data_IF_178288236402
#
_entry.id   IF_178288236402
#
_cell.length_a   1.000
_cell.length_b   1.000
_cell.length_c   1.000
_cell.angle_alpha   90.00
_cell.angle_beta   90.00
_cell.angle_gamma   90.00
#
_symmetry.space_group_name_H-M   'P 1'
#
loop_
_entity.id
_entity.type
_entity.pdbx_description
1 polymer ?
#
# COMPACT_ATOMS: atom_id res chain seq x y z
N UNK A 1 13.05 5.66 -20.72
CA UNK A 1 12.21 7.14 -20.23
C UNK A 1 11.74 7.37 -19.40
N UNK A 2 11.27 7.38 -18.15
CA UNK A 2 10.17 7.76 -17.46
C UNK A 2 9.67 9.18 -18.78
N UNK A 3 8.65 8.80 -18.45
CA UNK A 3 7.67 10.13 -19.45
C UNK A 3 7.39 11.05 -18.17
N UNK A 4 7.71 11.77 -17.93
CA UNK A 4 7.59 12.87 -16.71
C UNK A 4 6.30 13.11 -17.07
N UNK A 5 5.79 12.58 -16.46
CA UNK A 5 3.93 12.77 -15.79
C UNK A 5 3.97 14.06 -15.16
N UNK A 6 3.49 14.66 -15.99
CA UNK A 6 3.00 16.36 -15.90
C UNK A 6 2.31 16.41 -14.74
N UNK A 7 2.82 16.96 -13.38
CA UNK A 7 2.13 16.96 -12.46
C UNK A 7 0.31 17.57 -12.44
N UNK A 8 0.23 18.57 -13.39
CA UNK A 8 -1.21 19.09 -13.72
C UNK A 8 -1.79 17.64 -14.19
N UNK A 9 -1.49 17.22 -14.99
CA UNK A 9 -2.05 15.56 -15.47
C UNK A 9 -2.87 14.62 -14.65
N UNK A 10 -1.23 14.47 -13.61
CA UNK A 10 -1.96 13.67 -12.59
C UNK A 10 -3.09 14.15 -11.77
N UNK A 11 -2.71 15.55 -11.17
CA UNK A 11 -3.58 16.22 -10.79
C UNK A 11 -5.73 16.02 -11.36
N UNK A 12 -5.53 16.21 -12.16
CA UNK A 12 -6.65 16.02 -13.20
C UNK A 12 -7.16 14.51 -13.36
N UNK A 13 -6.15 14.13 -13.39
CA UNK A 13 -6.48 11.84 -12.98
C UNK A 13 -7.93 11.87 -11.71
N UNK A 14 -6.57 11.99 -10.28
CA UNK A 14 -7.34 12.53 -9.50
C UNK A 14 -8.51 12.93 -9.34
N UNK A 15 -8.96 14.22 -9.94
CA UNK A 15 -9.99 14.78 -10.30
C UNK A 15 -10.91 14.16 -10.69
N UNK A 16 -10.90 12.90 -11.58
CA UNK A 16 -11.61 12.10 -12.28
C UNK A 16 -12.30 10.81 -11.48
N UNK A 17 -10.89 10.50 -10.89
CA UNK A 17 -11.06 8.99 -10.04
C UNK A 17 -12.02 8.64 -9.13
N UNK A 18 -11.82 10.27 -7.95
CA UNK A 18 -12.89 9.99 -6.92
C UNK A 18 -14.34 9.90 -7.54
N UNK A 19 -14.95 10.99 -8.33
CA UNK A 19 -16.26 10.72 -9.19
C UNK A 19 -16.15 8.93 -9.34
N UNK A 20 -15.29 8.65 -10.34
CA UNK A 20 -15.46 7.62 -10.62
C UNK A 20 -15.92 6.48 -9.67
N UNK A 21 -15.05 6.20 -8.18
CA UNK A 21 -15.23 5.52 -7.57
C UNK A 21 -16.69 5.41 -6.63
N UNK A 22 -17.32 6.77 -6.35
CA UNK A 22 -18.53 7.07 -5.92
C UNK A 22 -19.98 6.29 -7.07
N UNK A 23 -19.07 6.39 -8.35
CA UNK A 23 -20.67 5.85 -9.62
C UNK A 23 -20.42 4.42 -9.43
N UNK A 24 -19.23 3.61 -8.78
CA UNK A 24 -19.31 2.48 -8.37
C UNK A 24 -19.58 1.72 -7.08
N UNK A 25 -19.55 3.00 -6.07
CA UNK A 25 -20.32 2.57 -4.67
C UNK A 25 -21.81 2.62 -5.04
N UNK A 26 -22.37 3.59 -6.06
CA UNK A 26 -23.46 3.76 -6.01
C UNK A 26 -24.09 2.58 -7.12
N UNK A 27 -23.56 2.13 -8.11
CA UNK A 27 -23.80 0.61 -8.55
C UNK A 27 -23.51 -0.32 -7.56
N UNK A 28 -22.99 -0.69 -6.64
CA UNK A 28 -22.66 -1.54 -5.59
C UNK A 28 -24.57 -1.45 -4.82
N UNK A 29 -25.19 -0.62 -4.72
CA UNK A 29 -26.06 -0.28 -3.62
C UNK A 29 -27.47 -1.13 -4.54
N UNK A 30 -26.82 -1.11 -5.88
CA UNK A 30 -28.42 -1.97 -6.77
C UNK A 30 -27.85 -3.22 -6.93
N UNK A 31 -26.84 -3.88 -6.41
CA UNK A 31 -26.74 -5.10 -6.89
C UNK A 31 -27.60 -6.10 -5.77
N UNK A 32 -28.56 -7.00 -6.61
CA UNK A 32 -29.36 -7.99 -5.77
C UNK A 32 -28.51 -8.77 -4.75
N UNK A 33 -27.27 -9.24 -4.72
CA UNK A 33 -26.98 -9.88 -4.16
C UNK A 33 -26.40 -9.03 -2.55
N UNK A 34 -26.47 -9.45 -1.51
CA UNK A 34 -26.85 -8.96 -0.26
C UNK A 34 -24.82 -8.87 0.60
N UNK A 35 -24.52 -10.21 0.21
CA UNK A 35 -23.38 -10.59 0.71
C UNK A 35 -21.91 -9.92 -0.43
N UNK A 36 -22.72 -9.43 -1.92
CA UNK A 36 -21.70 -9.36 -2.94
C UNK A 36 -21.77 -7.56 -2.54
N UNK A 37 -22.72 -6.60 -2.17
CA UNK A 37 -22.98 -5.44 -1.99
C UNK A 37 -22.24 -4.97 -0.73
N UNK A 38 -22.36 -5.89 0.14
CA UNK A 38 -21.69 -5.71 1.67
C UNK A 38 -20.51 -5.64 1.36
N UNK A 39 -19.87 -6.80 0.56
CA UNK A 39 -18.50 -6.81 -0.07
C UNK A 39 -17.67 -5.18 -0.42
N UNK A 40 -18.81 -5.35 -1.74
CA UNK A 40 -18.16 -3.94 -2.60
C UNK A 40 -18.45 -2.86 -1.76
N UNK A 41 -19.35 -2.44 -0.69
CA UNK A 41 -19.32 -1.63 -0.01
C UNK A 41 -17.79 -1.45 1.04
N UNK A 42 -17.29 -2.51 1.22
CA UNK A 42 -16.27 -2.14 2.51
C UNK A 42 -14.93 -2.12 1.23
N UNK A 43 -14.81 -2.95 -0.27
CA UNK A 43 -13.48 -2.84 -0.97
C UNK A 43 -13.83 -1.19 -1.50
N UNK A 44 -14.72 -0.63 -1.31
CA UNK A 44 -14.94 0.99 -1.77
C UNK A 44 -14.69 1.96 -0.77
N UNK A 45 -14.65 1.79 0.39
CA UNK A 45 -13.98 2.14 1.14
C UNK A 45 -12.58 1.94 1.67
N UNK A 46 -12.06 1.04 1.50
CA UNK A 46 -10.58 0.80 1.68
C UNK A 46 -9.94 1.85 0.39
N UNK A 47 -10.46 1.40 -0.61
CA UNK A 47 -10.27 1.72 -2.06
C UNK A 47 -10.11 3.18 -1.89
N UNK A 48 -10.99 3.78 -1.40
CA UNK A 48 -11.07 5.97 -1.38
C UNK A 48 -9.79 6.07 0.00
N UNK A 49 -9.78 5.33 1.00
CA UNK A 49 -8.90 5.72 2.03
C UNK A 49 -7.58 5.69 1.28
N UNK A 50 -6.78 4.56 0.36
CA UNK A 50 -5.78 4.50 -0.45
C UNK A 50 -5.78 5.10 -1.00
N UNK A 51 -6.10 5.61 -2.05
CA UNK A 51 -6.21 6.61 -3.08
C UNK A 51 -6.25 8.18 -2.45
N UNK A 52 -6.41 8.36 -1.22
CA UNK A 52 -6.33 9.63 -0.61
C UNK A 52 -4.88 9.54 0.51
N UNK A 53 -4.72 8.71 0.88
CA UNK A 53 -3.26 8.28 1.30
C UNK A 53 -1.94 8.80 0.16
N UNK A 54 -2.51 7.69 -1.25
CA UNK A 54 -1.37 8.34 -2.41
C UNK A 54 -1.47 9.15 -2.77
N UNK A 55 -2.40 10.28 -2.77
CA UNK A 55 -3.04 11.81 -2.93
C UNK A 55 -1.77 12.40 -2.13
N UNK A 56 -1.76 12.19 -0.53
CA UNK A 56 -1.26 12.72 0.71
C UNK A 56 0.70 12.68 0.18
N UNK A 57 0.46 11.09 0.07
CA UNK A 57 2.24 11.25 -0.25
C UNK A 57 2.87 11.95 -1.48
N UNK A 58 1.87 11.96 -2.54
CA UNK A 58 2.82 12.46 -3.94
C UNK A 58 2.77 13.74 -3.36
N UNK A 59 1.55 14.74 -2.87
CA UNK A 59 1.69 16.18 -1.81
C UNK A 59 2.85 16.14 -1.38
N UNK A 60 3.49 15.46 -0.79
CA UNK A 60 4.53 15.73 -0.29
C UNK A 60 4.17 15.30 1.60
N UNK A 61 3.22 14.99 1.88
CA UNK A 61 2.95 14.77 3.40
C UNK A 61 3.65 13.46 3.70
N UNK A 62 3.83 12.91 3.10
CA UNK A 62 5.42 11.52 3.67
C UNK A 62 6.71 12.03 3.78
N UNK A 63 7.04 13.59 4.12
CA UNK A 63 8.48 14.10 4.31
C UNK A 63 8.87 15.33 4.42
N UNK A 64 7.63 16.38 4.17
CA UNK A 64 7.67 17.63 4.39
C UNK A 64 6.91 18.49 5.04
N UNK A 65 6.48 18.16 6.57
CA UNK A 65 4.97 19.14 6.94
C UNK A 65 4.89 19.01 8.61
N UNK A 66 5.51 17.74 9.06
CA UNK A 66 5.69 18.49 10.73
C UNK A 66 6.74 19.59 10.96
N UNK A 67 6.84 20.28 10.50
CA UNK A 67 7.58 21.77 11.08
C UNK A 67 7.84 21.50 12.62
N UNK A 68 8.72 20.61 12.90
CA UNK A 68 9.20 20.54 14.20
C UNK A 68 9.21 21.80 14.75
N UNK A 69 8.66 22.58 15.97
CA UNK A 69 9.24 23.70 16.63
C UNK A 69 10.16 23.35 17.11
N UNK A 70 10.93 24.57 16.57
CA UNK A 70 12.50 24.89 16.75
C UNK A 70 13.00 24.41 18.36
N UNK A 71 14.22 24.10 18.28
CA UNK A 71 14.80 23.44 19.69
C UNK A 71 15.09 24.92 20.72
N UNK A 72 14.25 24.71 21.77
CA UNK A 72 14.72 25.13 23.27
C UNK A 72 15.92 24.48 23.45
N UNK A 73 16.90 24.90 23.69
CA UNK A 73 18.36 24.47 24.58
C UNK A 73 17.86 24.15 25.94
N UNK A 74 17.68 23.41 26.59
CA UNK A 74 17.81 23.07 27.99
C UNK A 74 17.70 22.00 28.71
N UNK A 75 19.27 21.11 28.64
CA UNK A 75 19.38 19.67 30.19
C UNK A 75 18.81 18.20 29.67
N UNK A 76 19.75 17.36 29.82
CA UNK A 76 19.67 16.36 29.65
C UNK A 76 18.50 15.07 30.74
N UNK A 77 17.49 14.51 29.98
CA UNK A 77 17.06 13.26 29.99
C UNK A 77 17.79 12.24 29.95
N UNK A 78 18.07 11.17 30.63
CA UNK A 78 18.61 9.94 30.58
C UNK A 78 17.73 8.83 29.39
N UNK A 79 18.11 8.10 28.32
CA UNK A 79 17.59 7.38 27.57
C UNK A 79 17.97 5.91 27.60
N UNK A 80 16.94 5.24 27.86
CA UNK A 80 17.48 3.90 28.10
C UNK A 80 17.72 3.04 26.79
N UNK A 81 18.89 2.88 27.12
CA UNK A 81 19.59 1.84 26.41
C UNK A 81 19.03 0.90 26.01
N UNK A 82 18.44 0.25 24.68
CA UNK A 82 18.59 -0.59 23.72
C UNK A 82 19.42 -1.18 23.03
N UNK A 83 20.29 -2.17 23.71
CA UNK A 83 21.65 -3.02 23.51
C UNK A 83 21.61 -2.63 22.12
N UNK A 84 23.14 -2.46 21.54
CA UNK A 84 23.55 -3.01 20.28
C UNK A 84 23.78 -4.86 20.32
N UNK A 85 22.58 -4.93 19.23
CA UNK A 85 23.45 -5.95 18.78
C UNK A 85 24.07 -6.42 17.62
N UNK A 86 24.97 -6.73 17.68
CA UNK A 86 26.59 -7.06 16.68
C UNK A 86 26.06 -7.80 15.67
N UNK A 87 26.69 -7.38 14.71
CA UNK A 87 26.89 -7.80 12.99
C UNK A 87 26.84 -9.58 12.87
N UNK A 88 26.97 -10.05 11.53
CA UNK A 88 26.89 -10.88 10.83
C UNK A 88 25.82 -11.77 11.01
N UNK A 89 25.14 -12.28 9.47
CA UNK A 89 25.35 -13.51 8.53
C UNK A 89 24.26 -12.81 7.32
N UNK A 90 25.35 -13.13 6.38
CA UNK A 90 25.36 -13.54 5.06
C UNK A 90 24.14 -13.90 4.22
N UNK A 91 24.41 -13.02 2.86
CA UNK A 91 24.02 -13.66 1.94
C UNK A 91 23.13 -15.14 1.26
N UNK A 92 22.02 -15.40 1.75
CA UNK A 92 21.48 -16.19 0.82
C UNK A 92 20.77 -15.92 0.10
N UNK A 93 21.10 -16.16 -1.11
CA UNK A 93 20.98 -16.68 -2.50
C UNK A 93 19.92 -17.73 -2.57
N UNK A 94 18.44 -18.07 -3.15
CA UNK A 94 17.42 -18.35 -2.82
C UNK A 94 18.34 -20.01 -4.17
N UNK A 95 18.25 -20.63 -3.76
CA UNK A 95 18.62 -21.79 -4.82
C UNK A 95 16.57 -22.43 -5.21
N UNK A 96 16.29 -22.01 -6.12
CA UNK A 96 14.67 -22.77 -6.86
C UNK A 96 15.18 -24.30 -6.72
N UNK A 97 13.49 -24.44 -6.93
CA UNK A 97 13.56 -26.08 -7.36
C UNK A 97 12.70 -26.80 -5.75
N UNK A 98 12.03 -26.59 -5.53
CA UNK A 98 10.68 -27.36 -4.63
C UNK A 98 10.19 -28.26 -5.89
N UNK A 99 10.77 -29.93 -5.53
CA UNK A 99 10.08 -30.95 -7.42
C UNK A 99 8.77 -31.12 -6.83
N UNK A 100 7.88 -30.49 -7.69
CA UNK A 100 6.52 -31.25 -7.37
C UNK A 100 6.80 -32.60 -8.14
N UNK A 101 7.18 -33.99 -7.53
CA UNK A 101 6.99 -35.16 -7.91
C UNK A 101 4.90 -35.59 -7.74
N UNK A 102 4.50 -35.73 -9.00
CA UNK A 102 3.42 -36.18 -9.40
C UNK A 102 3.38 -37.23 -9.80
N UNK A 103 2.98 -38.44 -9.07
CA UNK A 103 3.49 -39.92 -9.70
C UNK A 103 2.47 -40.40 -10.58
N UNK A 104 2.98 -40.69 -11.64
CA UNK A 104 2.07 -41.53 -13.05
C UNK A 104 1.47 -42.73 -12.27
N UNK A 105 -0.05 -42.34 -12.34
CA UNK A 105 -0.71 -43.47 -12.42
C UNK A 105 -0.60 -44.60 -13.37
N UNK A 106 -0.71 -45.94 -13.01
CA UNK A 106 -0.54 -46.90 -14.52
C UNK A 106 -1.89 -46.94 -14.91
N UNK A 107 -2.05 -47.02 -16.38
CA UNK A 107 -3.30 -47.63 -16.00
C UNK A 107 -3.27 -48.56 -17.56
N UNK A 108 -3.28 -49.70 -17.12
CA UNK A 108 -2.93 -50.99 -18.48
C UNK A 108 -4.00 -50.95 -19.03
N UNK A 109 -3.47 -51.20 -20.82
CA UNK A 109 -4.04 -52.44 -21.44
C UNK A 109 -3.16 -52.51 -22.40
#
# INVERSE_FOLDING_TARGET
>A
MAKNSNPGEFDRDFGYLMPFLDRVAAAAADLEDASARAELTRLMVEEKARWQRIQELLGGAGGRGAAAPTPAREAPVEAPRLARGSADELHEAAPFATGLTVGSLRGSR
#
